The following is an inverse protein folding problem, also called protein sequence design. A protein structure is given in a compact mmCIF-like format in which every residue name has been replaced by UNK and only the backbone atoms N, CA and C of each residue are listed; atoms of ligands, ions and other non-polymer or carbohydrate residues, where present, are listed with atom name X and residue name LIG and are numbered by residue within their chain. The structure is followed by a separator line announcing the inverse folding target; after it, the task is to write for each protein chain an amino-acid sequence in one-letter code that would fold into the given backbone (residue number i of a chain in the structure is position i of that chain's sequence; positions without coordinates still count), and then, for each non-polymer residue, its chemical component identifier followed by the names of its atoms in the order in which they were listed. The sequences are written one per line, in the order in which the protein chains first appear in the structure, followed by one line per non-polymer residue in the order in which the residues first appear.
data_IF_182950097271
#
_entry.id   IF_182950097271
#
_cell.length_a   1.000
_cell.length_b   1.000
_cell.length_c   1.000
_cell.angle_alpha   90.00
_cell.angle_beta   90.00
_cell.angle_gamma   90.00
#
_symmetry.space_group_name_H-M   'P 1'
#
loop_
_entity.id
_entity.type
_entity.pdbx_description
1 polymer ?
#
# COMPACT_ATOMS: atom_id res chain seq x y z
N UNK A 1 5.04 9.41 17.89
CA UNK A 1 6.32 9.97 17.89
C UNK A 1 7.13 8.76 17.37
N UNK A 2 8.14 8.25 16.47
CA UNK A 2 8.27 7.22 16.10
C UNK A 2 9.64 6.62 17.47
N UNK A 3 10.29 5.52 17.74
CA UNK A 3 11.47 4.92 18.25
C UNK A 3 11.81 4.05 17.42
N UNK A 4 13.04 4.17 17.51
CA UNK A 4 14.16 2.75 17.17
C UNK A 4 14.23 1.31 17.96
N UNK A 5 13.92 0.44 18.01
CA UNK A 5 14.50 -0.46 18.58
C UNK A 5 15.64 -1.25 18.75
N UNK A 6 15.97 -1.21 19.81
CA UNK A 6 17.59 -0.85 20.80
C UNK A 6 17.98 -2.41 20.06
N UNK A 7 17.38 -3.06 19.79
CA UNK A 7 18.51 -4.23 19.53
C UNK A 7 19.27 -4.40 17.79
N UNK A 8 17.85 -4.41 16.98
CA UNK A 8 18.26 -4.66 15.29
C UNK A 8 17.91 -3.00 14.52
N UNK A 9 17.69 -2.10 15.46
CA UNK A 9 18.27 -0.24 14.97
C UNK A 9 16.52 -0.35 13.96
N UNK A 10 15.67 -0.82 13.62
CA UNK A 10 14.66 -0.45 12.76
C UNK A 10 14.25 0.30 13.46
N UNK A 11 13.49 1.57 12.80
CA UNK A 11 12.81 2.55 13.36
C UNK A 11 11.28 2.25 12.89
N UNK A 12 10.89 2.36 14.14
CA UNK A 12 8.98 1.75 14.50
C UNK A 12 8.29 3.18 14.62
N UNK A 13 6.52 3.55 14.42
CA UNK A 13 6.29 4.29 14.43
C UNK A 13 5.87 5.51 15.49
N UNK A 14 5.35 4.35 16.42
CA UNK A 14 5.31 4.72 17.64
C UNK A 14 5.53 3.25 18.94
N UNK A 15 5.23 3.69 20.15
CA UNK A 15 5.58 2.76 21.56
C UNK A 15 4.77 2.14 21.31
N UNK A 16 3.42 1.45 20.64
CA UNK A 16 3.14 0.79 20.64
C UNK A 16 3.78 -0.30 19.28
N UNK A 17 4.12 -0.06 18.25
CA UNK A 17 4.62 -0.85 17.59
C UNK A 17 5.68 -1.16 17.91
N UNK A 18 6.53 -0.31 18.49
CA UNK A 18 7.88 -1.05 19.41
C UNK A 18 7.73 -1.67 20.22
N UNK A 19 6.80 -2.12 20.95
CA UNK A 19 6.41 -3.24 21.48
C UNK A 19 6.26 -4.52 20.92
N UNK A 20 4.90 -4.42 19.91
CA UNK A 20 5.20 -5.47 19.64
C UNK A 20 5.97 -5.87 18.97
N UNK A 21 7.14 -5.39 18.23
CA UNK A 21 8.10 -5.38 17.57
C UNK A 21 8.68 -6.36 18.04
N UNK A 22 9.34 -5.65 19.10
CA UNK A 22 9.74 -6.50 20.62
C UNK A 22 9.03 -7.56 20.90
N UNK A 23 7.75 -7.64 20.88
CA UNK A 23 7.12 -8.86 22.03
C UNK A 23 7.10 -9.97 20.88
N UNK A 24 6.85 -9.57 19.59
CA UNK A 24 6.27 -10.83 18.74
C UNK A 24 7.85 -11.18 17.74
N UNK A 25 8.76 -10.60 18.04
CA UNK A 25 10.25 -11.20 17.39
C UNK A 25 10.95 -11.87 18.48
N UNK A 26 10.75 -11.42 19.94
CA UNK A 26 11.09 -12.54 20.75
C UNK A 26 10.75 -13.49 21.09
N UNK A 27 8.94 -13.89 20.94
CA UNK A 27 8.20 -15.00 21.00
C UNK A 27 8.53 -16.05 19.85
N UNK A 28 8.60 -15.21 18.20
CA UNK A 28 8.70 -16.25 17.20
C UNK A 28 9.92 -16.35 16.77
N UNK A 29 11.33 -15.81 17.28
CA UNK A 29 12.76 -15.85 16.55
C UNK A 29 13.79 -15.79 18.39
N UNK A 30 12.79 -15.46 19.17
CA UNK A 30 14.25 -15.43 20.45
C UNK A 30 15.27 -14.58 20.35
N UNK A 31 16.16 -15.24 20.85
CA UNK A 31 17.29 -14.56 21.19
C UNK A 31 17.48 -12.95 21.47
N UNK A 32 18.69 -12.60 20.71
CA UNK A 32 18.92 -11.03 20.91
C UNK A 32 17.66 -9.79 21.46
N UNK A 33 16.33 -10.21 20.61
CA UNK A 33 15.05 -9.81 21.61
C UNK A 33 14.95 -10.15 22.55
N UNK A 34 14.51 -11.55 22.96
CA UNK A 34 14.12 -12.00 23.95
C UNK A 34 14.54 -12.29 25.47
N UNK A 35 16.28 -12.04 25.07
CA UNK A 35 17.11 -11.60 25.71
C UNK A 35 17.68 -10.09 26.21
N UNK A 36 17.51 -9.35 25.74
CA UNK A 36 16.93 -7.66 25.99
C UNK A 36 15.87 -7.63 26.54
N UNK A 37 14.54 -8.32 26.27
CA UNK A 37 13.63 -7.91 27.23
C UNK A 37 13.71 -8.79 28.50
N UNK A 38 13.79 -9.75 28.31
CA UNK A 38 14.40 -10.51 29.58
C UNK A 38 15.68 -9.70 30.79
N UNK A 39 16.31 -8.82 30.30
CA UNK A 39 17.48 -7.91 31.29
C UNK A 39 16.48 -7.14 31.70
N UNK A 40 15.87 -6.48 30.42
CA UNK A 40 15.45 -4.37 30.61
C UNK A 40 13.58 -4.50 31.31
N UNK A 41 12.60 -5.80 30.79
CA UNK A 41 11.45 -5.63 31.43
C UNK A 41 11.17 -7.26 31.56
N UNK A 42 11.72 -7.63 32.72
CA UNK A 42 11.34 -9.13 32.87
C UNK A 42 10.50 -9.87 33.19
N UNK A 43 9.30 -8.82 33.16
CA UNK A 43 7.83 -9.22 33.50
C UNK A 43 7.18 -8.98 31.63
N UNK A 44 7.99 -8.79 30.35
CA UNK A 44 7.36 -8.30 29.63
C UNK A 44 6.29 -9.45 29.07
N UNK A 45 6.65 -10.68 29.15
CA UNK A 45 5.42 -11.80 28.61
C UNK A 45 3.88 -11.48 29.48
N UNK A 46 3.71 -11.14 30.66
CA UNK A 46 2.64 -10.95 31.47
C UNK A 46 2.05 -9.10 30.92
N UNK A 47 2.39 -8.58 30.44
CA UNK A 47 2.10 -7.52 29.97
C UNK A 47 1.28 -7.31 28.72
N UNK A 48 0.55 -6.50 28.49
CA UNK A 48 -0.22 -6.00 27.58
C UNK A 48 1.01 -5.05 26.66
N UNK A 49 0.17 -4.65 25.41
CA UNK A 49 0.75 -3.92 24.27
C UNK A 49 1.12 -2.45 25.23
N UNK A 50 0.26 -1.92 25.57
CA UNK A 50 0.41 -0.35 26.24
C UNK A 50 1.19 -0.45 27.36
N UNK A 51 1.30 -1.36 28.30
CA UNK A 51 1.83 -1.82 29.63
C UNK A 51 3.51 -1.96 28.83
N UNK A 52 3.96 -2.50 28.19
CA UNK A 52 4.89 -3.01 27.23
C UNK A 52 5.78 -1.74 26.93
N UNK A 53 4.82 -1.08 25.92
CA UNK A 53 5.17 0.26 25.29
C UNK A 53 5.68 1.00 26.28
N UNK A 54 5.01 1.58 27.46
CA UNK A 54 5.29 2.08 28.11
C UNK A 54 6.64 2.06 28.82
N UNK A 55 7.08 0.55 28.80
CA UNK A 55 8.04 0.36 29.24
C UNK A 55 9.61 0.66 28.77
N UNK A 56 8.93 0.07 27.39
CA UNK A 56 10.10 0.49 26.24
C UNK A 56 10.60 1.58 25.95
N UNK A 57 9.60 2.47 25.79
CA UNK A 57 9.86 3.99 24.88
C UNK A 57 10.77 4.54 26.11
N UNK A 58 10.70 4.21 27.39
CA UNK A 58 11.88 5.32 28.28
C UNK A 58 13.42 4.51 28.18
N UNK A 59 13.20 3.76 27.43
CA UNK A 59 15.14 2.52 26.98
C UNK A 59 15.33 2.95 25.50
N UNK A 60 14.08 3.23 25.15
CA UNK A 60 14.33 3.03 23.41
C UNK A 60 14.17 4.79 22.52
N UNK A 61 15.57 4.93 22.48
CA UNK A 61 16.25 6.19 21.17
C UNK A 61 14.54 6.61 20.09
N UNK A 62 14.26 7.97 20.65
CA UNK A 62 13.17 8.08 19.75
C UNK A 62 13.79 8.75 18.06
N UNK A 63 13.32 8.19 16.82
CA UNK A 63 13.42 8.09 15.72
C UNK A 63 12.18 8.73 14.83
N UNK A 64 12.54 9.59 14.14
CA UNK A 64 11.96 9.70 12.59
C UNK A 64 11.62 8.55 11.81
N UNK A 65 10.11 8.27 11.87
CA UNK A 65 9.63 6.82 10.85
C UNK A 65 9.23 7.57 9.39
N UNK A 66 9.66 7.02 8.65
CA UNK A 66 10.05 7.21 6.85
C UNK A 66 8.37 7.30 6.68
N UNK A 67 7.77 8.40 6.28
CA UNK A 67 6.32 8.44 5.77
C UNK A 67 6.16 7.86 4.08
N UNK A 68 6.33 6.44 3.80
CA UNK A 68 6.80 6.69 2.38
C UNK A 68 4.93 5.87 1.34
N UNK A 69 4.16 6.80 1.89
CA UNK A 69 2.80 6.33 1.55
C UNK A 69 2.07 7.43 1.23
N UNK A 70 2.58 8.28 1.51
CA UNK A 70 1.53 10.54 1.75
C UNK A 70 1.51 10.38 0.11
N UNK A 71 2.26 10.06 -1.01
CA UNK A 71 2.60 10.39 -2.24
C UNK A 71 1.78 9.23 -3.27
N UNK A 72 1.02 8.05 -2.81
CA UNK A 72 0.47 7.42 -3.38
C UNK A 72 -1.12 7.74 -3.56
N UNK A 73 -1.13 8.49 -2.99
CA UNK A 73 -3.02 8.64 -2.77
C UNK A 73 -3.34 10.94 -3.24
N UNK A 74 -2.44 11.14 -3.90
CA UNK A 74 -1.90 12.54 -4.66
C UNK A 74 -3.13 11.95 -5.94
N UNK A 75 -4.02 12.66 -6.23
CA UNK A 75 -4.98 13.26 -7.00
C UNK A 75 -4.85 12.59 -8.38
N UNK A 76 -5.20 11.41 -8.79
CA UNK A 76 -5.83 10.91 -10.04
C UNK A 76 -6.26 11.97 -11.13
N UNK A 77 -5.79 13.53 -11.02
CA UNK A 77 -6.02 14.14 -12.32
C UNK A 77 -5.01 13.74 -13.53
N UNK A 78 -6.16 12.93 -14.48
CA UNK A 78 -5.92 12.52 -15.75
C UNK A 78 -5.32 14.16 -16.58
N UNK A 79 -4.84 15.31 -15.86
CA UNK A 79 -4.08 16.44 -16.59
C UNK A 79 -2.92 16.27 -17.03
N UNK A 80 -2.34 15.82 -18.34
CA UNK A 80 -1.32 16.00 -19.02
C UNK A 80 -0.45 17.17 -19.05
N UNK A 81 1.38 16.14 -18.31
CA UNK A 81 2.07 16.44 -18.88
C UNK A 81 3.09 17.48 -18.09
N UNK A 82 4.12 16.76 -17.57
CA UNK A 82 5.62 18.10 -17.50
C UNK A 82 6.39 18.00 -15.92
N UNK A 83 7.46 17.10 -15.93
CA UNK A 83 8.49 17.19 -15.18
C UNK A 83 8.39 16.50 -13.88
N UNK A 84 9.17 15.68 -14.53
CA UNK A 84 10.20 14.53 -13.28
C UNK A 84 11.45 15.91 -12.87
N UNK A 85 11.32 16.04 -11.20
CA UNK A 85 12.22 16.72 -11.19
C UNK A 85 12.78 16.16 -9.98
N UNK A 86 13.77 15.28 -10.81
CA UNK A 86 15.32 15.08 -9.59
C UNK A 86 15.85 15.87 -9.06
N UNK A 87 15.81 16.15 -8.03
CA UNK A 87 17.02 16.95 -7.38
C UNK A 87 16.88 16.79 -5.97
N UNK A 88 18.12 16.34 -4.86
CA UNK A 88 19.08 16.58 -4.03
C UNK A 88 19.86 15.32 -3.50
N UNK A 89 21.14 15.29 -3.70
CA UNK A 89 22.21 14.22 -3.40
C UNK A 89 22.23 13.93 -2.11
N UNK A 90 22.37 12.07 -2.51
CA UNK A 90 23.48 11.53 -1.53
C UNK A 90 24.73 11.17 -2.37
N UNK A 91 25.40 11.37 -1.60
CA UNK A 91 27.11 10.90 -2.34
C UNK A 91 27.52 9.58 -1.68
N UNK A 92 27.37 8.84 -2.62
CA UNK A 92 27.92 7.72 -3.03
C UNK A 92 28.71 7.44 -4.22
N UNK A 93 30.24 7.60 -4.00
CA UNK A 93 31.12 7.42 -4.81
C UNK A 93 31.69 6.14 -5.54
N UNK A 94 31.14 5.89 -6.91
CA UNK A 94 31.75 5.15 -7.84
C UNK A 94 31.01 4.77 -8.74
N UNK A 95 31.18 5.68 -9.85
CA UNK A 95 31.29 4.86 -11.38
C UNK A 95 29.97 4.35 -12.19
N UNK A 96 29.91 5.27 -12.96
CA UNK A 96 28.97 4.95 -14.02
C UNK A 96 27.50 3.81 -14.39
N UNK A 97 26.70 4.59 -14.38
CA UNK A 97 26.21 4.45 -16.13
C UNK A 97 24.77 4.74 -15.70
N UNK A 98 23.96 5.95 -16.81
CA UNK A 98 23.06 6.33 -17.01
C UNK A 98 21.86 5.32 -17.04
N UNK A 99 21.34 4.49 -16.37
CA UNK A 99 19.61 3.63 -16.21
C UNK A 99 18.21 4.95 -16.59
N UNK A 100 18.57 5.01 -17.93
CA UNK A 100 16.93 5.03 -18.29
C UNK A 100 15.73 3.87 -17.63
N UNK A 101 15.21 3.81 -18.86
CA UNK A 101 14.23 2.60 -18.46
C UNK A 101 14.59 1.32 -18.99
N UNK A 102 15.78 0.82 -18.75
CA UNK A 102 16.18 -0.37 -19.41
C UNK A 102 16.97 -1.03 -18.02
N UNK A 103 16.58 -0.67 -16.34
CA UNK A 103 16.75 -2.00 -15.53
C UNK A 103 15.91 -1.76 -14.72
N UNK A 104 15.47 -3.14 -15.24
CA UNK A 104 14.75 -4.14 -14.63
C UNK A 104 15.57 -4.95 -15.20
N UNK A 105 15.71 -6.11 -13.79
CA UNK A 105 16.20 -7.64 -14.23
C UNK A 105 15.76 -8.26 -15.21
N UNK A 106 15.05 -7.85 -15.76
CA UNK A 106 13.96 -8.97 -16.70
C UNK A 106 13.78 -8.20 -17.78
N UNK A 107 14.83 -8.62 -18.69
CA UNK A 107 14.08 -8.00 -20.52
C UNK A 107 12.98 -9.21 -21.05
N UNK A 108 11.65 -7.65 -20.93
CA UNK A 108 10.02 -8.02 -20.76
C UNK A 108 9.89 -8.66 -22.58
N UNK A 109 10.92 -8.13 -23.52
CA UNK A 109 10.61 -8.60 -25.00
C UNK A 109 11.79 -10.37 -25.06
N UNK A 110 12.19 -10.36 -23.87
CA UNK A 110 13.28 -11.98 -23.53
C UNK A 110 11.85 -13.15 -23.55
N UNK A 111 11.10 -12.74 -22.53
CA UNK A 111 10.13 -13.61 -21.83
C UNK A 111 9.21 -13.68 -23.09
N UNK A 112 9.03 -13.47 -23.87
CA UNK A 112 8.02 -13.89 -25.30
C UNK A 112 9.14 -14.51 -26.69
N UNK A 113 10.06 -15.13 -26.16
CA UNK A 113 10.63 -15.72 -26.93
C UNK A 113 11.50 -16.98 -26.00
N UNK A 114 11.01 -17.14 -24.92
CA UNK A 114 10.89 -18.69 -24.51
C UNK A 114 9.69 -19.56 -25.08
N UNK A 115 10.57 -20.48 -25.31
CA UNK A 115 9.82 -21.55 -25.54
C UNK A 115 8.76 -22.41 -24.76
N UNK A 116 7.57 -21.47 -24.99
CA UNK A 116 6.17 -21.86 -24.56
C UNK A 116 5.78 -23.58 -24.98
N UNK A 117 4.81 -23.69 -23.73
CA UNK A 117 3.89 -24.97 -24.33
C UNK A 117 3.07 -24.86 -24.77
N UNK A 118 2.63 -25.12 -26.13
CA UNK A 118 1.61 -24.91 -26.79
C UNK A 118 0.08 -24.96 -25.67
N UNK A 119 -0.31 -26.00 -24.77
CA UNK A 119 -0.93 -25.91 -23.22
C UNK A 119 -0.91 -23.90 -22.97
N UNK A 120 -0.05 -23.59 -22.18
CA UNK A 120 0.68 -22.22 -21.56
C UNK A 120 0.02 -21.38 -22.31
N UNK A 121 0.64 -21.65 -24.05
CA UNK A 121 0.33 -20.60 -24.74
C UNK A 121 -1.01 -20.72 -24.79
N UNK A 122 -1.90 -21.38 -25.04
CA UNK A 122 -3.92 -21.23 -25.60
C UNK A 122 -4.24 -20.73 -23.73
N UNK A 123 -3.67 -21.18 -22.52
CA UNK A 123 -4.33 -20.94 -21.54
C UNK A 123 -3.79 -19.15 -21.43
N UNK A 124 -2.72 -18.39 -21.83
CA UNK A 124 -2.41 -17.62 -21.44
C UNK A 124 -3.55 -16.40 -22.87
N UNK A 125 -3.99 -17.07 -23.46
CA UNK A 125 -4.76 -16.48 -25.03
C UNK A 125 -5.95 -16.08 -24.55
N UNK A 126 -6.55 -17.42 -23.49
CA UNK A 126 -7.36 -17.45 -23.27
C UNK A 126 -8.03 -16.38 -21.88
N UNK A 127 -6.84 -16.37 -21.09
CA UNK A 127 -6.97 -15.14 -19.96
C UNK A 127 -7.27 -13.99 -20.42
N UNK A 128 -6.45 -13.64 -21.63
CA UNK A 128 -5.98 -12.23 -22.22
C UNK A 128 -7.46 -11.79 -22.91
N UNK A 129 -8.24 -12.81 -23.59
CA UNK A 129 -9.52 -12.81 -24.36
C UNK A 129 -10.51 -12.42 -22.71
N UNK A 130 -10.62 -13.13 -22.13
CA UNK A 130 -11.75 -12.96 -20.66
C UNK A 130 -11.08 -11.56 -20.38
N UNK A 131 -10.23 -11.39 -20.04
CA UNK A 131 -9.73 -9.98 -20.01
C UNK A 131 -10.92 -8.36 -20.32
N UNK A 132 -10.78 -9.08 -22.18
CA UNK A 132 -10.68 -7.97 -23.21
C UNK A 132 -12.45 -7.86 -22.98
N UNK A 133 -12.82 -9.10 -22.83
CA UNK A 133 -14.58 -9.18 -22.66
C UNK A 133 -15.01 -8.72 -21.39
N UNK A 134 -14.44 -8.86 -20.44
CA UNK A 134 -15.05 -8.18 -19.37
C UNK A 134 -14.96 -6.29 -19.48
N UNK A 135 -13.81 -6.10 -20.12
CA UNK A 135 -13.33 -4.63 -20.71
C UNK A 135 -14.13 -3.97 -21.58
N UNK A 136 -15.16 -4.80 -22.19
CA UNK A 136 -16.00 -4.50 -23.75
C UNK A 136 -17.23 -4.41 -22.93
N UNK A 137 -17.64 -5.27 -22.14
CA UNK A 137 -18.47 -5.34 -21.42
C UNK A 137 -19.00 -4.24 -20.61
N UNK A 138 -18.10 -3.53 -19.98
CA UNK A 138 -18.00 -2.47 -19.00
C UNK A 138 -18.32 -0.99 -20.01
N UNK A 139 -17.81 -0.96 -20.93
CA UNK A 139 -18.51 0.45 -21.66
C UNK A 139 -19.53 0.04 -22.79
N UNK A 140 -20.41 -0.85 -22.73
CA UNK A 140 -21.80 -1.23 -23.39
C UNK A 140 -22.76 -0.75 -22.30
N UNK A 141 -22.46 -0.51 -20.83
CA UNK A 141 -23.03 -0.33 -20.03
C UNK A 141 -23.71 1.02 -19.68
N UNK A 142 -22.94 2.38 -20.74
CA UNK A 142 -23.26 3.32 -20.27
C UNK A 142 -23.55 3.98 -21.48
N UNK A 143 -24.15 3.57 -22.62
CA UNK A 143 -24.75 4.27 -23.53
C UNK A 143 -26.01 4.60 -24.23
N UNK A 144 -26.76 4.45 -23.01
CA UNK A 144 -28.17 4.83 -23.02
C UNK A 144 -29.35 6.05 -22.36
N UNK A 145 -28.65 6.86 -22.24
CA UNK A 145 -28.98 8.09 -22.03
C UNK A 145 -29.51 9.13 -23.00
N UNK A 146 -30.06 9.17 -23.98
CA UNK A 146 -30.48 10.08 -25.07
C UNK A 146 -32.48 10.77 -24.88
N UNK A 147 -32.26 11.72 -24.44
CA UNK A 147 -33.50 12.49 -24.34
C UNK A 147 -34.86 12.56 -25.00
N UNK A 148 -35.76 12.72 -24.20
CA UNK A 148 -37.47 12.95 -24.43
C UNK A 148 -38.42 12.30 -24.67
N UNK A 149 -39.31 12.96 -23.64
CA UNK A 149 -40.71 13.05 -24.34
C UNK A 149 -40.98 14.14 -22.62
N UNK A 150 -41.44 15.43 -22.83
CA UNK A 150 -41.84 16.38 -22.27
C UNK A 150 -43.35 16.01 -22.63
N UNK A 151 -44.63 15.37 -21.81
CA UNK A 151 -45.79 16.23 -21.68
C UNK A 151 -46.41 16.60 -20.56
N UNK A 152 -46.41 18.38 -20.67
CA UNK A 152 -46.97 18.68 -19.50
C UNK A 152 -48.37 18.17 -19.64
N UNK A 153 -49.69 18.67 -17.76
CA UNK A 153 -50.74 18.76 -18.15
C UNK A 153 -51.09 18.30 -16.42
N UNK A 154 -51.97 18.80 -15.81
CA UNK A 154 -51.75 19.18 -14.61
C UNK A 154 -53.29 18.82 -13.84
N UNK A 155 -53.30 18.36 -12.50
CA UNK A 155 -54.92 18.58 -11.50
C UNK A 155 -54.81 17.51 -10.97
N UNK A 156 -54.20 17.74 -9.89
CA UNK A 156 -55.64 18.57 -8.16
C UNK A 156 -56.61 17.16 -7.82
N UNK A 157 -56.52 16.85 -6.87
CA UNK A 157 -56.41 17.68 -5.78
C UNK A 157 -56.57 16.63 -4.37
N UNK A 158 -56.21 17.35 -3.17
CA UNK A 158 -56.10 17.19 -1.73
C UNK A 158 -55.72 15.50 -1.57
N UNK A 159 -55.13 15.49 -0.12
CA UNK A 159 -55.78 15.03 0.76
C UNK A 159 -54.93 14.65 2.39
N UNK A 160 -54.34 15.86 3.27
CA UNK A 160 -54.30 16.31 4.51
C UNK A 160 -54.30 14.79 4.43
N UNK A 161 -53.26 14.43 5.98
CA UNK A 161 -52.96 15.22 6.83
C UNK A 161 -53.38 14.58 8.70
N UNK A 162 -53.28 13.87 8.71
CA UNK A 162 -53.19 13.40 10.09
C UNK A 162 -52.06 12.73 11.24
N UNK A 163 -51.01 12.58 11.52
CA UNK A 163 -50.84 13.18 12.92
C UNK A 163 -51.29 12.10 13.86
N UNK A 164 -50.87 11.06 14.71
CA UNK A 164 -50.47 11.16 15.81
C UNK A 164 -49.61 9.44 16.19
#
# INVERSE_FOLDING_TARGET
MGYRCPVCGDPQADGVHLANHLAFTAMVRGGEHEDWLDEHVPDWAARGEDGLAAAVTDLADSAEYPQVFDDTTGNHNYERGQAHGHGEAHDHGRAGDAMGADSLPVDVQAVDNVEMDEEAAEMLAEAREMTRERRSSADEDTGAADESDRTDGPGGSDERGEES
#
